data_IF_331828526919
#
_entry.id   IF_331828526919
#
_cell.length_a   1.000
_cell.length_b   1.000
_cell.length_c   1.000
_cell.angle_alpha   90.00
_cell.angle_beta   90.00
_cell.angle_gamma   90.00
#
_symmetry.space_group_name_H-M   'P 1'
#
loop_
_entity.id
_entity.type
_entity.pdbx_description
1 polymer ?
#
# COMPACT_ATOMS: atom_id res chain seq x y z
N UNK A 1 2.70 14.92 4.50
CA UNK A 1 1.19 14.13 4.38
C UNK A 1 0.42 14.83 5.18
N UNK A 2 -1.02 14.72 5.29
CA UNK A 2 -2.13 15.25 6.06
C UNK A 2 -2.93 13.83 5.96
N UNK A 3 -3.51 13.49 6.59
CA UNK A 3 -4.71 11.93 7.02
C UNK A 3 -6.18 13.50 7.04
N UNK A 4 -7.18 13.40 7.14
CA UNK A 4 -8.54 14.07 7.15
C UNK A 4 -10.00 12.79 7.11
N UNK A 5 -10.43 13.19 8.25
CA UNK A 5 -11.63 12.70 8.55
C UNK A 5 -12.72 13.03 7.66
N UNK A 6 -13.17 12.45 6.77
CA UNK A 6 -14.46 12.08 6.11
C UNK A 6 -15.54 12.33 7.14
N UNK A 7 -16.87 13.32 6.35
CA UNK A 7 -18.46 13.67 6.70
C UNK A 7 -18.06 12.43 6.86
N UNK A 8 -19.70 11.70 7.88
CA UNK A 8 -20.33 10.22 7.41
C UNK A 8 -20.81 9.66 6.53
N UNK A 9 -21.08 10.43 5.17
CA UNK A 9 -21.63 9.87 4.13
C UNK A 9 -20.48 10.02 3.19
N UNK A 10 -19.27 10.61 3.24
CA UNK A 10 -18.13 10.45 2.48
C UNK A 10 -17.74 11.31 1.00
N UNK A 11 -18.45 12.02 1.67
CA UNK A 11 -18.81 13.44 0.49
C UNK A 11 -17.83 13.97 0.84
N UNK A 12 -17.63 15.04 1.74
CA UNK A 12 -16.67 15.93 1.95
C UNK A 12 -16.03 15.81 3.52
N UNK A 13 -14.31 16.74 3.51
CA UNK A 13 -13.67 16.52 4.25
C UNK A 13 -14.14 17.31 5.26
N UNK A 14 -14.40 16.75 6.93
CA UNK A 14 -14.26 18.12 8.26
C UNK A 14 -13.57 18.42 8.48
N UNK A 15 -12.25 18.79 7.65
CA UNK A 15 -11.24 20.26 7.63
C UNK A 15 -10.65 20.35 8.53
N UNK A 16 -10.27 21.42 9.10
CA UNK A 16 -9.07 21.82 9.95
C UNK A 16 -9.12 21.09 10.94
N UNK A 17 -10.41 20.82 11.78
CA UNK A 17 -10.49 20.63 13.22
C UNK A 17 -10.42 19.45 13.30
N UNK A 18 -10.28 18.34 12.21
CA UNK A 18 -10.50 17.15 12.12
C UNK A 18 -9.69 15.77 11.26
N UNK A 19 -8.24 16.52 11.35
CA UNK A 19 -7.13 16.15 10.80
C UNK A 19 -5.56 15.59 11.68
N UNK A 20 -5.02 15.56 10.83
CA UNK A 20 -3.41 14.61 11.81
C UNK A 20 -2.25 16.13 11.75
N UNK A 21 -3.03 17.14 11.22
CA UNK A 21 -1.65 17.88 10.49
C UNK A 21 -0.62 17.68 9.58
N UNK A 22 0.30 17.88 9.07
CA UNK A 22 1.27 17.76 8.38
C UNK A 22 2.16 16.79 9.09
N UNK A 23 2.21 15.70 8.47
CA UNK A 23 3.38 14.72 8.64
C UNK A 23 4.27 14.29 8.02
N UNK A 24 5.88 13.82 8.20
CA UNK A 24 6.80 13.04 7.44
C UNK A 24 7.46 14.36 6.33
N UNK A 25 8.17 13.40 5.58
CA UNK A 25 8.96 14.27 4.71
C UNK A 25 8.01 15.66 3.70
N UNK A 26 8.88 16.47 3.47
CA UNK A 26 7.94 17.28 2.16
C UNK A 26 8.64 16.81 1.20
N UNK A 27 7.53 17.31 -0.22
CA UNK A 27 7.72 16.95 -1.05
C UNK A 27 7.61 15.19 -1.54
N UNK A 28 6.42 15.02 -1.32
CA UNK A 28 5.85 13.38 -0.84
C UNK A 28 4.60 13.19 -1.87
N UNK A 29 4.56 12.08 -2.79
CA UNK A 29 3.28 11.69 -2.95
C UNK A 29 2.75 10.24 -2.79
N UNK A 30 1.81 9.76 -3.56
CA UNK A 30 1.71 8.88 -3.46
C UNK A 30 0.97 7.42 -2.30
N UNK A 31 0.35 8.41 -1.53
CA UNK A 31 0.00 8.11 -0.40
C UNK A 31 -0.98 6.66 -0.32
N UNK A 32 -0.97 5.67 0.60
CA UNK A 32 -1.77 4.81 0.97
C UNK A 32 -1.85 4.58 3.05
N UNK A 33 -2.48 4.50 3.09
CA UNK A 33 -3.12 3.69 4.64
C UNK A 33 -3.12 2.46 4.83
N UNK A 34 -3.17 2.24 5.92
CA UNK A 34 -3.67 0.76 6.60
C UNK A 34 -3.64 0.51 8.01
N UNK A 35 -4.35 -0.66 8.48
CA UNK A 35 -4.44 -1.04 9.75
C UNK A 35 -4.34 -2.54 9.94
N UNK A 36 -3.11 -2.76 10.90
CA UNK A 36 -2.10 -3.79 11.35
C UNK A 36 -2.23 -3.67 12.60
N UNK A 37 -2.92 -4.71 13.48
CA UNK A 37 -2.29 -4.98 15.21
C UNK A 37 -3.02 -3.82 15.45
N UNK A 38 -3.83 -3.25 15.26
CA UNK A 38 -3.97 -1.63 16.20
C UNK A 38 -3.12 -0.73 15.95
N UNK A 39 -2.15 -0.55 15.05
CA UNK A 39 -1.01 0.19 14.51
C UNK A 39 -2.02 0.82 12.99
N UNK A 40 -1.79 2.36 12.99
CA UNK A 40 -2.36 2.85 11.95
C UNK A 40 -0.65 2.72 11.11
N UNK A 41 -0.87 2.86 9.85
CA UNK A 41 0.72 2.73 8.74
C UNK A 41 -0.29 3.32 7.86
N UNK A 42 0.58 4.80 7.95
CA UNK A 42 0.75 5.54 6.59
C UNK A 42 1.63 5.32 5.33
N UNK A 43 2.00 5.25 4.52
CA UNK A 43 2.98 5.06 3.73
C UNK A 43 2.99 5.97 2.30
N UNK A 44 3.88 6.93 1.96
CA UNK A 44 3.88 7.47 1.08
C UNK A 44 5.35 8.01 0.06
N UNK A 45 5.65 7.73 -0.76
CA UNK A 45 6.48 7.87 -1.45
C UNK A 45 7.36 9.44 -2.21
N UNK A 46 8.90 9.56 -2.02
CA UNK A 46 9.00 10.49 -2.61
C UNK A 46 8.29 10.93 -4.00
N UNK A 47 8.27 12.64 -4.06
CA UNK A 47 7.68 13.01 -5.03
C UNK A 47 8.24 13.10 -6.64
N UNK A 48 8.21 12.14 -7.69
CA UNK A 48 8.65 11.76 -8.65
C UNK A 48 7.81 11.80 -10.69
N UNK A 49 6.68 11.99 -9.87
CA UNK A 49 5.85 12.55 -10.96
C UNK A 49 5.95 11.82 -12.41
N UNK A 50 5.88 10.51 -12.18
CA UNK A 50 5.37 9.37 -13.13
C UNK A 50 7.15 8.72 -13.41
N UNK A 51 8.23 9.33 -12.76
CA UNK A 51 9.51 8.69 -13.14
C UNK A 51 9.68 7.22 -13.54
N UNK A 52 10.81 6.94 -13.96
CA UNK A 52 10.85 5.51 -14.96
C UNK A 52 11.21 4.93 -13.75
N UNK A 53 12.38 5.27 -12.47
CA UNK A 53 12.70 5.01 -11.69
C UNK A 53 12.28 4.34 -10.43
N UNK A 54 10.48 5.03 -10.15
CA UNK A 54 9.77 4.87 -8.98
C UNK A 54 10.12 5.48 -8.19
N UNK A 55 9.65 5.33 -6.96
CA UNK A 55 10.50 5.86 -5.85
C UNK A 55 10.27 5.25 -3.98
N UNK A 56 11.14 5.32 -3.31
CA UNK A 56 11.28 4.74 -2.52
C UNK A 56 10.04 4.80 -1.23
N UNK A 57 9.43 4.63 -0.47
CA UNK A 57 7.98 4.40 0.29
C UNK A 57 8.99 4.24 1.44
N UNK A 58 8.39 5.74 2.51
CA UNK A 58 8.17 6.09 3.81
C UNK A 58 7.66 5.35 4.27
N UNK A 59 7.74 4.79 6.07
CA UNK A 59 6.67 3.96 6.35
C UNK A 59 6.26 4.87 7.67
N UNK A 60 5.16 5.45 8.01
CA UNK A 60 4.75 6.15 9.38
C UNK A 60 3.98 5.73 10.25
N UNK A 61 3.74 5.51 11.73
CA UNK A 61 3.33 4.46 12.01
C UNK A 61 2.55 5.22 13.41
N UNK A 62 0.90 5.00 13.51
CA UNK A 62 -0.10 5.68 15.03
C UNK A 62 -0.32 5.08 15.71
N UNK A 63 -0.85 5.39 16.63
CA UNK A 63 -2.04 4.38 17.50
C UNK A 63 -3.46 5.28 17.33
N UNK A 64 -3.31 6.29 16.48
CA UNK A 64 -4.61 6.52 16.20
C UNK A 64 -4.90 7.10 14.73
N UNK A 65 -5.88 6.75 13.72
CA UNK A 65 -6.21 6.89 12.77
C UNK A 65 -5.67 8.88 11.87
N UNK A 66 -6.03 9.62 13.08
CA UNK A 66 -5.35 10.92 12.80
C UNK A 66 -4.21 11.39 13.92
N UNK A 67 -3.41 10.39 13.74
CA UNK A 67 -1.89 10.65 14.50
C UNK A 67 -2.16 10.76 15.99
N UNK A 68 -0.85 11.22 16.17
CA UNK A 68 0.57 11.75 16.22
C UNK A 68 0.77 10.34 15.11
N UNK A 69 1.57 11.17 13.95
CA UNK A 69 2.58 9.77 12.89
C UNK A 69 3.98 9.50 13.36
N UNK A 70 4.76 8.86 13.48
CA UNK A 70 6.47 8.67 13.88
C UNK A 70 6.79 8.01 12.59
N UNK A 71 7.81 8.32 12.32
CA UNK A 71 8.76 8.08 10.99
C UNK A 71 9.29 6.20 11.31
N UNK A 72 8.55 5.51 10.42
CA UNK A 72 9.32 3.84 11.09
C UNK A 72 10.80 3.45 10.41
N UNK A 73 10.45 3.24 9.17
CA UNK A 73 11.38 2.67 8.05
C UNK A 73 11.15 3.15 6.46
N UNK A 74 11.81 3.08 5.51
CA UNK A 74 11.93 3.22 4.13
C UNK A 74 11.43 1.86 3.83
N UNK A 75 10.74 1.30 2.68
CA UNK A 75 10.40 0.37 2.28
C UNK A 75 11.70 -0.16 0.85
N UNK A 76 12.30 0.56 0.30
CA UNK A 76 12.94 0.70 -0.89
C UNK A 76 12.26 0.66 -2.02
N UNK A 77 12.93 0.49 -2.77
CA UNK A 77 12.68 1.15 -4.32
C UNK A 77 13.02 -0.65 -5.11
N UNK A 78 13.15 -1.77 -4.86
CA UNK A 78 13.26 -3.01 -5.44
C UNK A 78 12.04 -3.10 -6.78
N UNK A 79 11.02 -2.12 -6.92
CA UNK A 79 9.90 -2.73 -7.57
C UNK A 79 10.44 -1.81 -8.80
N UNK A 80 11.05 -0.34 -8.53
CA UNK A 80 11.43 0.27 -9.72
C UNK A 80 9.65 1.18 -10.04
N UNK A 81 8.80 1.31 -8.97
CA UNK A 81 7.65 1.87 -9.01
C UNK A 81 7.16 2.67 -8.35
N UNK A 82 6.16 3.56 -8.92
CA UNK A 82 5.67 4.13 -7.89
C UNK A 82 4.53 3.71 -6.80
N UNK A 83 4.37 3.69 -6.09
CA UNK A 83 3.16 3.41 -5.19
C UNK A 83 2.09 3.87 -5.48
N UNK A 84 0.25 3.32 -5.34
CA UNK A 84 -0.70 3.47 -5.67
C UNK A 84 -1.55 2.57 -4.65
N UNK A 85 -1.16 1.41 -3.63
CA UNK A 85 -1.89 0.95 -2.83
C UNK A 85 -0.87 0.02 -2.05
N UNK A 86 -1.55 0.18 -0.99
CA UNK A 86 -1.38 -0.99 -0.11
C UNK A 86 -2.71 -2.14 0.11
N UNK A 87 -3.04 -2.99 -0.70
CA UNK A 87 -4.10 -4.11 -0.37
C UNK A 87 -4.01 -5.10 0.94
N UNK A 88 -4.70 -5.13 1.63
CA UNK A 88 -5.13 -5.67 2.86
C UNK A 88 -6.21 -7.01 1.78
N UNK A 89 -6.09 -8.23 2.19
CA UNK A 89 -6.49 -9.84 2.00
C UNK A 89 -6.77 -10.28 3.04
N UNK A 90 -7.60 -11.48 3.33
CA UNK A 90 -7.90 -12.62 4.47
C UNK A 90 -7.12 -13.90 3.86
N UNK A 91 -6.62 -14.52 4.85
CA UNK A 91 -5.49 -15.43 4.52
C UNK A 91 -6.20 -16.45 5.71
N UNK A 92 -5.53 -17.84 4.93
CA UNK A 92 -6.39 -18.91 5.98
C UNK A 92 -5.36 -19.08 7.28
N UNK A 93 -4.46 -18.29 7.35
CA UNK A 93 -3.30 -18.30 8.72
C UNK A 93 -3.88 -17.60 9.45
N UNK A 94 -3.07 -18.17 10.60
CA UNK A 94 -3.44 -17.52 11.99
C UNK A 94 -3.68 -16.00 12.32
N UNK A 95 -3.20 -14.83 11.60
CA UNK A 95 -3.39 -13.90 11.53
C UNK A 95 -4.36 -13.46 10.72
N UNK A 96 -4.92 -13.81 9.79
CA UNK A 96 -6.15 -14.17 9.36
C UNK A 96 -6.28 -13.02 7.91
N UNK A 97 -5.12 -12.21 8.00
CA UNK A 97 -5.17 -11.04 6.92
C UNK A 97 -3.46 -11.04 6.46
N UNK A 98 -3.43 -10.91 5.29
CA UNK A 98 -2.29 -10.17 4.14
C UNK A 98 -1.90 -9.12 3.97
N UNK A 99 -0.89 -8.34 3.32
CA UNK A 99 -0.88 -7.30 2.90
C UNK A 99 -0.31 -6.89 1.27
N UNK A 100 -0.25 -6.65 0.26
CA UNK A 100 0.28 -6.85 -0.82
C UNK A 100 0.61 -4.87 -1.29
N UNK A 101 1.75 -4.31 -1.29
CA UNK A 101 2.45 -3.80 -1.84
C UNK A 101 2.02 -3.45 -3.33
N UNK A 102 1.24 -2.54 -3.85
CA UNK A 102 1.37 -2.24 -5.75
C UNK A 102 1.79 -0.46 -5.76
N UNK A 103 2.93 -0.97 -6.99
CA UNK A 103 2.81 0.26 -7.48
C UNK A 103 3.04 0.51 -9.07
N UNK A 104 3.09 1.58 -9.87
CA UNK A 104 3.31 1.56 -11.40
C UNK A 104 4.76 1.65 -11.59
N UNK A 105 4.88 0.80 -12.64
CA UNK A 105 5.95 1.22 -13.40
C UNK A 105 6.05 2.36 -14.24
N UNK A 106 6.12 3.10 -13.95
CA UNK A 106 6.00 4.45 -15.32
C UNK A 106 7.03 4.40 -16.34
N UNK A 107 6.45 4.11 -17.71
CA UNK A 107 7.25 4.44 -18.68
C UNK A 107 7.66 3.21 -19.39
N UNK A 108 7.16 2.45 -19.01
CA UNK A 108 7.51 0.79 -19.03
C UNK A 108 7.14 0.06 -20.36
N UNK A 109 5.97 0.90 -21.07
CA UNK A 109 5.36 0.43 -22.28
C UNK A 109 6.61 0.48 -23.46
N UNK A 110 6.73 -0.17 -24.08
CA UNK A 110 7.14 -0.60 -25.03
C UNK A 110 7.00 0.73 -26.23
N UNK A 111 5.89 1.05 -26.35
CA UNK A 111 4.93 1.84 -27.68
C UNK A 111 4.88 3.18 -26.59
N UNK A 112 5.09 2.99 -25.80
CA UNK A 112 5.54 4.90 -24.89
C UNK A 112 3.58 5.24 -24.64
N UNK A 113 2.86 4.31 -24.86
CA UNK A 113 0.98 4.21 -24.51
C UNK A 113 1.12 4.27 -22.55
N UNK A 114 0.65 5.59 -21.81
CA UNK A 114 0.33 5.54 -20.57
C UNK A 114 -0.33 4.03 -20.13
N UNK A 115 -1.61 3.75 -20.69
CA UNK A 115 -2.67 2.85 -20.24
C UNK A 115 -1.94 1.39 -20.35
N UNK A 116 -0.32 1.40 -20.94
CA UNK A 116 0.10 -0.13 -20.86
C UNK A 116 1.74 -0.25 -20.18
N UNK A 117 1.82 0.67 -19.22
CA UNK A 117 2.71 0.78 -18.23
C UNK A 117 2.14 -0.37 -17.50
N UNK A 118 3.51 -1.29 -17.02
CA UNK A 118 3.51 -2.14 -15.88
C UNK A 118 2.69 -1.91 -14.78
N UNK A 119 2.93 -2.78 -14.02
CA UNK A 119 2.30 -2.75 -12.24
C UNK A 119 3.45 -3.83 -12.03
N UNK A 120 3.67 -3.26 -10.71
CA UNK A 120 4.94 -3.88 -9.88
C UNK A 120 4.15 -4.22 -8.51
N UNK A 121 3.69 -6.06 -7.98
CA UNK A 121 3.14 -6.11 -6.62
C UNK A 121 4.32 -7.02 -5.90
N UNK A 122 3.93 -6.42 -4.49
CA UNK A 122 4.70 -7.36 -3.94
C UNK A 122 4.19 -7.93 -2.17
N UNK A 123 4.26 -8.94 -1.57
CA UNK A 123 3.71 -9.24 -0.51
C UNK A 123 4.50 -8.29 0.59
N UNK A 124 3.80 -8.04 1.64
CA UNK A 124 4.38 -7.27 2.30
C UNK A 124 4.89 -8.16 3.36
N UNK A 125 5.97 -8.27 4.46
CA UNK A 125 6.36 -8.47 5.59
C UNK A 125 6.55 -7.85 6.87
N UNK A 126 6.69 -8.27 7.88
CA UNK A 126 6.03 -7.58 9.25
C UNK A 126 7.04 -8.05 10.34
N UNK A 127 7.94 -7.30 10.68
CA UNK A 127 8.34 -7.71 12.29
C UNK A 127 7.87 -8.35 13.36
N UNK A 128 7.81 -8.92 13.84
CA UNK A 128 6.85 -8.98 15.67
C UNK A 128 6.38 -7.63 16.25
N UNK A 129 7.66 -6.62 16.15
CA UNK A 129 7.71 -5.50 16.88
C UNK A 129 6.27 -4.44 16.04
N UNK A 130 6.05 -5.21 15.03
CA UNK A 130 5.11 -4.34 13.57
C UNK A 130 5.74 -3.18 12.67
N UNK A 131 7.23 -3.49 13.29
CA UNK A 131 8.11 -2.97 11.44
C UNK A 131 8.19 -3.43 10.20
N UNK A 132 7.99 -2.65 9.28
CA UNK A 132 7.61 -3.83 8.14
C UNK A 132 9.24 -3.85 7.46
N UNK A 133 9.22 -5.04 6.92
CA UNK A 133 10.79 -5.73 6.55
C UNK A 133 10.89 -4.64 5.31
N UNK A 134 11.82 -4.87 4.33
CA UNK A 134 12.34 -4.07 3.13
C UNK A 134 11.98 -5.08 2.06
N UNK A 135 11.42 -4.12 1.11
CA UNK A 135 11.11 -4.89 -0.01
C UNK A 135 11.76 -5.80 -0.97
N UNK A 136 11.82 -7.08 -1.15
CA UNK A 136 12.16 -7.51 -2.00
C UNK A 136 12.27 -7.81 -3.30
N UNK A 137 12.71 -7.78 -4.73
CA UNK A 137 11.70 -8.04 -5.51
C UNK A 137 11.90 -9.31 -5.55
N UNK A 138 10.79 -9.62 -5.93
CA UNK A 138 10.24 -10.82 -5.99
C UNK A 138 9.27 -11.36 -7.22
N UNK A 139 9.96 -12.31 -8.64
CA UNK A 139 9.49 -12.22 -9.83
C UNK A 139 8.22 -12.78 -10.11
N UNK A 140 8.21 -14.08 -8.83
CA UNK A 140 6.83 -14.59 -8.60
C UNK A 140 6.71 -14.98 -7.64
N UNK A 141 5.47 -14.44 -6.69
CA UNK A 141 4.47 -14.91 -5.28
C UNK A 141 3.17 -15.71 -5.72
N UNK A 142 3.29 -16.29 -4.72
CA UNK A 142 1.93 -16.91 -4.11
C UNK A 142 1.35 -16.42 -3.28
N UNK A 143 0.20 -15.71 -3.13
CA UNK A 143 -0.84 -15.32 -1.73
C UNK A 143 -1.95 -16.62 -1.62
N UNK A 144 -1.77 -16.66 -0.37
CA UNK A 144 -3.18 -17.62 0.25
C UNK A 144 -4.21 -16.79 0.25
N UNK A 145 -5.57 -16.57 -0.48
CA UNK A 145 -6.54 -15.50 -0.38
C UNK A 145 -7.37 -16.60 0.36
N UNK A 146 -8.22 -16.71 0.99
CA UNK A 146 -9.40 -17.37 1.27
C UNK A 146 -10.99 -16.54 0.45
N UNK A 147 -11.13 -17.33 -0.22
CA UNK A 147 -12.50 -17.36 -1.17
C UNK A 147 -13.79 -17.87 -0.08
N UNK A 148 -14.33 -16.64 0.97
CA UNK A 148 -15.62 -17.36 0.76
C UNK A 148 -16.35 -16.77 -0.28
N UNK A 149 -16.45 -18.24 -1.17
CA UNK A 149 -17.00 -18.04 -2.01
C UNK A 149 -18.80 -18.85 -1.57
N UNK A 150 -19.76 -17.99 -1.19
CA UNK A 150 -20.81 -18.32 -0.76
C UNK A 150 -21.29 -19.59 -2.14
N UNK A 151 -20.24 -20.95 -1.61
CA UNK A 151 -20.73 -21.75 -2.15
C UNK A 151 -21.58 -22.58 -2.61
N UNK A 152 -22.58 -22.58 -3.48
CA UNK A 152 -23.58 -23.00 -4.34
C UNK A 152 -23.10 -22.94 -6.10
N UNK A 153 -22.02 -22.65 -6.55
CA UNK A 153 -21.77 -23.23 -7.80
C UNK A 153 -20.63 -23.82 -7.50
N UNK A 154 -20.15 -24.80 -8.84
CA UNK A 154 -18.94 -25.23 -8.96
C UNK A 154 -18.10 -24.43 -10.07
N UNK A 155 -16.98 -24.11 -9.36
CA UNK A 155 -15.93 -23.22 -10.12
C UNK A 155 -14.17 -23.35 -10.37
N UNK A 156 -14.06 -24.22 -11.01
CA UNK A 156 -12.64 -24.98 -11.57
C UNK A 156 -12.16 -23.44 -12.36
N UNK A 157 -11.33 -22.59 -11.66
CA UNK A 157 -10.38 -21.89 -11.71
C UNK A 157 -9.13 -21.78 -11.36
N UNK A 158 -8.61 -22.26 -12.30
CA UNK A 158 -6.25 -21.84 -11.99
C UNK A 158 -6.17 -20.70 -12.87
N UNK A 159 -6.32 -19.66 -11.60
CA UNK A 159 -5.30 -18.52 -12.40
C UNK A 159 -3.63 -18.89 -12.42
N UNK A 160 -3.35 -19.16 -13.63
CA UNK A 160 -1.77 -19.10 -14.02
C UNK A 160 -1.23 -17.30 -14.43
N UNK A 161 -0.49 -16.86 -14.11
CA UNK A 161 0.03 -15.42 -14.65
C UNK A 161 1.54 -15.96 -15.49
#
# INVERSE_FOLDING_TARGET
MSIEKLSDDYTSSLGKSFNSGFFGETFVEAPSMFKRNEIYYAVFGQCCCYCKEGSGVTVYTSSSPLGPYKTMNNLGNEGHAQQFNVLQYRTSGDTGYGYLWQGNQWQSAPDGLKGHDFNYWTPMSFNQDGSVKYMNYTANFTIDVVSKIHSNRPLSHRFKI
#
